data_IF_819939670180
#
_entry.id   IF_819939670180
#
_cell.length_a   1.000
_cell.length_b   1.000
_cell.length_c   1.000
_cell.angle_alpha   90.00
_cell.angle_beta   90.00
_cell.angle_gamma   90.00
#
_symmetry.space_group_name_H-M   'P 1'
#
loop_
_entity.id
_entity.type
_entity.pdbx_description
1 polymer ?
#
# COMPACT_ATOMS: atom_id res chain seq x y z
N UNK A 1 -4.00 7.42 10.72
CA UNK A 1 -3.42 6.28 10.92
C UNK A 1 -2.90 6.39 12.62
N UNK A 2 -2.53 7.85 13.45
CA UNK A 2 -3.02 7.56 14.55
C UNK A 2 -3.90 6.56 15.81
N UNK A 3 -4.97 6.29 15.61
CA UNK A 3 -5.94 5.20 15.54
C UNK A 3 -5.22 3.95 15.79
N UNK A 4 -4.93 3.28 14.27
CA UNK A 4 -4.20 2.15 13.93
C UNK A 4 -2.87 1.57 14.94
N UNK A 5 -2.11 2.56 14.96
CA UNK A 5 -0.89 2.89 15.79
C UNK A 5 -1.48 2.79 17.33
N UNK A 6 -1.83 3.45 17.37
CA UNK A 6 -3.00 3.05 19.33
C UNK A 6 -3.47 1.97 19.38
N UNK A 7 -4.36 1.49 18.06
CA UNK A 7 -4.51 -0.21 18.68
C UNK A 7 -3.53 -1.21 18.10
N UNK A 8 -2.66 -1.08 17.43
CA UNK A 8 -1.10 -1.81 17.51
C UNK A 8 -0.55 -1.37 19.01
N UNK A 9 -0.33 -0.51 19.72
CA UNK A 9 0.48 -0.10 20.37
C UNK A 9 -0.51 -1.16 21.80
N UNK A 10 -1.78 -0.64 22.05
CA UNK A 10 -2.99 -1.76 23.01
C UNK A 10 -1.98 -3.56 22.75
N UNK A 11 -2.27 -3.64 21.65
CA UNK A 11 -2.05 -4.95 20.87
C UNK A 11 -0.89 -5.72 21.76
N UNK A 12 0.09 -4.59 21.20
CA UNK A 12 1.82 -5.30 22.40
C UNK A 12 1.55 -5.30 23.89
N UNK A 13 1.01 -3.68 23.75
CA UNK A 13 1.07 -4.20 25.31
C UNK A 13 -0.06 -5.41 26.24
N UNK A 14 -1.13 -5.80 25.56
CA UNK A 14 -2.19 -6.88 26.09
C UNK A 14 -1.06 -7.97 25.77
N UNK A 15 -0.54 -8.10 24.72
CA UNK A 15 0.65 -9.42 24.50
C UNK A 15 1.58 -9.40 25.29
N UNK A 16 2.25 -8.72 26.03
CA UNK A 16 3.49 -8.45 26.74
C UNK A 16 2.65 -9.06 28.30
N UNK A 17 1.70 -8.20 28.36
CA UNK A 17 0.74 -8.79 29.84
C UNK A 17 0.68 -10.27 29.79
N UNK A 18 0.49 -11.12 28.56
CA UNK A 18 0.18 -12.40 28.81
C UNK A 18 1.49 -13.53 28.72
N UNK A 19 2.48 -12.67 28.34
CA UNK A 19 3.90 -13.69 28.23
C UNK A 19 4.25 -13.57 26.52
N UNK A 20 2.85 -13.44 25.95
CA UNK A 20 3.26 -13.71 24.58
C UNK A 20 4.23 -12.47 23.72
N UNK A 21 5.13 -13.07 23.21
CA UNK A 21 5.87 -12.16 22.32
C UNK A 21 5.71 -11.53 20.75
N UNK A 22 5.89 -10.29 20.95
CA UNK A 22 5.52 -9.53 19.46
C UNK A 22 6.83 -9.92 19.19
N UNK A 23 7.17 -10.34 17.72
CA UNK A 23 8.67 -9.50 17.28
C UNK A 23 9.08 -8.24 17.06
N UNK A 24 8.24 -7.45 17.96
CA UNK A 24 8.96 -5.84 18.17
C UNK A 24 9.17 -5.39 19.72
N UNK A 25 9.61 -4.24 19.59
CA UNK A 25 9.93 -4.02 20.62
C UNK A 25 8.99 -2.51 21.49
N UNK A 26 8.89 -2.59 22.75
CA UNK A 26 7.64 -1.53 22.66
C UNK A 26 8.90 -0.19 23.04
N UNK A 27 7.57 0.98 22.56
CA UNK A 27 9.14 2.05 22.96
C UNK A 27 9.47 2.14 23.92
N UNK A 28 10.07 3.35 23.95
CA UNK A 28 10.91 3.90 25.42
C UNK A 28 9.71 4.78 26.19
N UNK A 29 8.85 4.07 27.32
CA UNK A 29 8.02 4.91 27.86
C UNK A 29 8.36 6.64 28.41
N UNK A 30 8.62 7.10 27.35
CA UNK A 30 9.08 8.59 27.39
C UNK A 30 7.95 9.29 26.30
N UNK A 31 7.44 10.78 27.03
CA UNK A 31 6.66 11.25 25.87
C UNK A 31 6.51 11.56 24.48
N UNK A 32 8.26 11.52 23.83
CA UNK A 32 8.58 12.10 22.88
C UNK A 32 8.70 10.51 22.25
N UNK A 33 8.81 9.74 22.62
CA UNK A 33 8.85 8.29 22.03
C UNK A 33 7.42 8.00 21.95
N UNK A 34 6.61 8.30 22.91
CA UNK A 34 5.51 7.71 22.52
C UNK A 34 4.54 8.49 21.21
N UNK A 35 4.46 10.01 21.61
CA UNK A 35 4.50 10.39 20.23
C UNK A 35 4.87 10.34 19.16
N UNK A 36 6.14 9.77 18.86
CA UNK A 36 6.49 9.35 17.37
C UNK A 36 5.72 8.09 17.18
N UNK A 37 6.00 6.87 18.11
CA UNK A 37 5.26 5.75 18.19
C UNK A 37 3.74 5.78 17.55
N UNK A 38 2.79 7.15 17.80
CA UNK A 38 1.67 7.31 17.40
C UNK A 38 1.76 7.65 16.28
N UNK A 39 2.43 8.41 15.85
CA UNK A 39 2.94 9.72 14.53
C UNK A 39 3.69 9.40 13.44
N UNK A 40 4.89 8.92 13.95
CA UNK A 40 5.60 8.62 13.20
C UNK A 40 6.73 10.21 12.56
N UNK A 41 6.32 10.83 13.19
CA UNK A 41 6.56 12.67 12.81
C UNK A 41 8.35 12.45 12.58
N UNK A 42 9.26 11.93 13.78
CA UNK A 42 10.53 12.04 13.98
C UNK A 42 11.61 10.77 13.46
N UNK A 43 10.51 9.31 13.22
CA UNK A 43 11.25 8.50 12.91
C UNK A 43 10.12 7.57 12.83
N UNK A 44 10.47 6.29 12.73
CA UNK A 44 9.81 4.81 12.69
C UNK A 44 8.80 4.85 13.57
N UNK A 45 7.21 4.98 13.76
CA UNK A 45 6.21 4.42 13.92
C UNK A 45 6.14 3.13 14.20
N UNK A 46 5.51 2.90 15.29
CA UNK A 46 4.48 1.50 15.98
C UNK A 46 4.02 0.46 14.97
N UNK A 47 3.67 1.18 14.35
CA UNK A 47 3.30 -0.09 12.95
C UNK A 47 4.22 0.82 11.76
N UNK A 48 5.05 0.29 11.38
CA UNK A 48 5.58 0.47 9.71
C UNK A 48 4.88 0.29 8.36
N UNK A 49 3.77 -0.74 8.58
CA UNK A 49 3.35 -0.44 6.90
C UNK A 49 2.25 1.11 7.13
N UNK A 50 1.49 1.72 8.59
CA UNK A 50 1.06 3.08 8.18
C UNK A 50 2.34 4.38 7.45
N UNK A 51 3.84 4.09 7.35
CA UNK A 51 4.69 4.71 7.22
C UNK A 51 4.08 4.93 5.64
N UNK A 52 3.77 4.15 4.47
CA UNK A 52 2.89 4.57 3.71
C UNK A 52 2.00 5.17 3.38
N UNK A 53 1.09 5.28 4.48
CA UNK A 53 0.59 5.87 4.41
C UNK A 53 0.66 7.52 4.70
N UNK A 54 1.49 8.10 5.86
CA UNK A 54 2.20 9.08 5.73
C UNK A 54 2.90 9.56 4.30
N UNK A 55 3.72 8.94 4.05
CA UNK A 55 4.46 8.79 2.81
C UNK A 55 3.58 9.53 1.63
N UNK A 56 2.80 8.69 1.39
CA UNK A 56 1.65 8.86 0.59
C UNK A 56 0.71 10.29 0.61
N UNK A 57 0.13 10.35 1.85
CA UNK A 57 -0.07 12.21 2.27
C UNK A 57 0.95 13.08 2.06
N UNK A 58 2.02 13.29 2.91
CA UNK A 58 2.82 13.92 1.97
C UNK A 58 3.72 14.09 0.84
N UNK A 59 3.76 13.06 0.06
CA UNK A 59 3.97 12.76 -1.42
C UNK A 59 2.57 13.81 -2.22
N UNK A 60 1.50 13.30 -1.78
CA UNK A 60 0.36 14.15 -2.63
C UNK A 60 -0.16 15.44 -2.31
N UNK A 61 0.47 15.53 -0.56
CA UNK A 61 0.97 17.25 -0.61
C UNK A 61 2.09 18.06 -1.35
N UNK A 62 3.04 17.77 -1.25
CA UNK A 62 3.56 17.94 -2.32
C UNK A 62 3.56 17.81 -3.85
N UNK A 63 3.11 17.14 -4.50
CA UNK A 63 2.32 16.86 -6.20
C UNK A 63 1.32 18.00 -6.20
N UNK A 64 0.24 18.48 -5.28
CA UNK A 64 -0.66 19.29 -5.13
C UNK A 64 0.14 21.06 -4.92
N UNK A 65 0.97 20.88 -4.10
CA UNK A 65 1.25 22.12 -3.79
C UNK A 65 2.31 22.69 -5.16
N UNK A 66 3.18 21.92 -5.94
CA UNK A 66 4.20 22.40 -6.62
C UNK A 66 3.43 22.18 -8.09
N UNK A 67 2.31 21.15 -8.05
CA UNK A 67 1.10 21.40 -9.45
C UNK A 67 1.28 21.93 -10.64
N UNK A 68 1.59 23.62 -9.98
CA UNK A 68 1.11 24.66 -11.12
C UNK A 68 2.79 24.98 -11.64
N UNK A 69 3.86 24.38 -10.88
CA UNK A 69 5.32 25.00 -11.53
C UNK A 69 5.88 23.48 -12.18
N UNK A 70 5.35 22.36 -11.92
CA UNK A 70 6.41 20.92 -12.66
C UNK A 70 5.40 20.84 -14.05
N UNK A 71 3.71 21.09 -13.62
CA UNK A 71 2.76 20.56 -14.87
C UNK A 71 3.16 20.95 -16.67
N UNK A 72 4.45 21.67 -16.46
CA UNK A 72 4.79 22.05 -17.82
C UNK A 72 6.07 21.64 -18.21
N UNK A 73 6.79 20.90 -17.18
CA UNK A 73 8.15 20.30 -17.24
C UNK A 73 7.94 18.84 -16.58
N UNK A 74 6.88 18.01 -16.77
CA UNK A 74 6.50 16.67 -15.67
C UNK A 74 7.26 15.65 -16.20
N UNK A 75 8.66 15.73 -17.37
CA UNK A 75 9.23 14.59 -17.48
C UNK A 75 10.95 15.21 -16.59
N UNK A 76 11.04 16.50 -16.94
CA UNK A 76 12.09 16.91 -15.74
C UNK A 76 11.74 16.69 -14.16
N UNK A 77 11.03 17.16 -14.04
CA UNK A 77 10.53 16.53 -12.41
C UNK A 77 10.48 15.09 -12.35
N UNK A 78 10.19 14.20 -13.29
CA UNK A 78 10.24 12.94 -12.89
C UNK A 78 11.59 12.54 -13.25
N UNK A 79 12.52 13.25 -13.81
CA UNK A 79 14.25 12.70 -13.80
C UNK A 79 14.43 13.62 -12.28
N UNK A 80 14.15 14.45 -11.74
CA UNK A 80 14.56 15.09 -10.80
C UNK A 80 14.39 14.09 -9.20
N UNK A 81 12.64 13.78 -9.27
CA UNK A 81 12.57 12.94 -8.19
C UNK A 81 12.86 11.67 -8.29
N UNK A 82 13.25 10.95 -9.36
CA UNK A 82 14.37 9.53 -10.08
C UNK A 82 15.43 9.85 -9.54
N UNK A 83 16.13 10.70 -9.20
CA UNK A 83 17.51 11.25 -8.64
C UNK A 83 17.25 11.31 -7.39
N UNK A 84 16.38 12.24 -6.86
CA UNK A 84 16.31 12.33 -5.19
C UNK A 84 15.89 11.11 -4.98
N UNK A 85 15.25 10.15 -5.73
CA UNK A 85 14.66 8.74 -5.46
C UNK A 85 16.00 7.68 -4.54
N UNK A 86 16.82 7.64 -6.11
CA UNK A 86 18.04 6.85 -6.00
C UNK A 86 18.89 6.91 -4.61
N UNK A 87 18.89 8.14 -4.33
CA UNK A 87 19.95 9.07 -2.98
C UNK A 87 19.33 8.89 -1.68
N UNK A 88 18.27 8.19 -1.64
CA UNK A 88 17.52 9.21 -0.98
C UNK A 88 16.91 10.11 0.00
N UNK A 89 17.20 11.57 -1.08
CA UNK A 89 17.33 12.80 0.10
C UNK A 89 15.94 13.30 0.24
N UNK A 90 15.21 12.59 0.76
CA UNK A 90 13.51 13.18 0.63
C UNK A 90 13.39 12.48 2.35
N UNK A 91 14.38 11.96 3.04
CA UNK A 91 14.89 11.24 4.17
C UNK A 91 14.99 12.56 5.11
N UNK A 92 14.47 13.20 6.55
CA UNK A 92 13.08 12.36 6.91
C UNK A 92 12.01 12.84 6.83
N UNK A 93 11.64 13.50 5.28
CA UNK A 93 9.94 13.80 5.11
C UNK A 93 9.50 12.83 4.54
N UNK A 94 10.20 12.24 3.19
CA UNK A 94 9.31 11.08 2.96
C UNK A 94 10.87 9.53 2.92
N UNK A 95 10.07 8.80 3.71
CA UNK A 95 11.10 7.59 3.91
C UNK A 95 11.36 6.50 2.86
N UNK A 96 9.83 6.46 1.89
CA UNK A 96 10.16 5.96 0.80
C UNK A 96 9.63 6.47 -0.59
N UNK A 97 10.74 7.23 -0.85
CA UNK A 97 10.63 8.53 -1.98
C UNK A 97 10.57 7.49 -3.30
N UNK A 98 10.52 6.41 -3.45
CA UNK A 98 9.48 5.44 -4.74
C UNK A 98 8.02 5.92 -4.80
N UNK A 99 7.48 6.33 -3.67
CA UNK A 99 5.94 6.65 -3.67
C UNK A 99 6.06 7.91 -4.68
N UNK A 100 6.50 8.83 -4.11
CA UNK A 100 6.52 9.86 -4.30
C UNK A 100 7.17 9.65 -6.35
N UNK A 101 7.99 9.07 -6.59
CA UNK A 101 8.17 8.90 -8.09
C UNK A 101 7.27 8.41 -8.99
N UNK A 102 6.42 7.28 -8.21
CA UNK A 102 5.58 6.36 -8.82
C UNK A 102 3.76 7.33 -8.84
N UNK A 103 3.77 8.22 -8.33
CA UNK A 103 2.99 8.93 -8.09
C UNK A 103 2.69 10.13 -9.36
N UNK A 104 3.84 10.77 -9.17
CA UNK A 104 4.20 11.63 -10.18
C UNK A 104 4.26 10.90 -11.35
N UNK A 105 5.12 10.20 -11.67
CA UNK A 105 4.84 9.06 -13.40
C UNK A 105 3.44 8.56 -13.62
N UNK A 106 2.41 8.43 -12.40
CA UNK A 106 0.57 8.29 -12.91
C UNK A 106 0.06 9.76 -13.19
N UNK A 107 0.77 10.93 -12.83
CA UNK A 107 0.17 12.33 -12.76
C UNK A 107 0.92 12.58 -14.50
N UNK A 108 2.11 12.12 -14.41
CA UNK A 108 2.27 12.44 -15.95
C UNK A 108 1.71 11.59 -17.28
N UNK A 109 1.81 10.10 -16.60
CA UNK A 109 0.42 9.30 -17.83
C UNK A 109 -1.04 10.10 -18.03
N UNK A 110 -1.51 10.99 -16.91
CA UNK A 110 -2.07 11.31 -16.90
C UNK A 110 -2.93 12.69 -17.52
N UNK A 111 -1.61 13.65 -17.41
CA UNK A 111 -1.66 14.68 -18.34
C UNK A 111 -1.08 14.59 -19.78
N UNK A 112 -1.03 13.62 -19.86
CA UNK A 112 -0.95 13.19 -21.52
C UNK A 112 -2.04 12.78 -21.99
N UNK A 113 -2.83 12.21 -21.24
CA UNK A 113 -3.96 11.20 -21.81
C UNK A 113 -3.98 10.31 -21.98
N UNK A 114 -2.60 9.57 -21.38
CA UNK A 114 -2.59 7.84 -21.29
C UNK A 114 -3.24 7.49 -20.73
N UNK A 115 -4.01 6.05 -21.28
CA UNK A 115 -5.16 5.67 -19.90
C UNK A 115 -4.27 4.48 -19.75
N UNK A 116 -4.16 3.99 -18.12
CA UNK A 116 -3.14 3.09 -17.63
C UNK A 116 -3.49 1.72 -18.34
N UNK A 117 -4.76 1.30 -18.97
CA UNK A 117 -5.32 0.17 -19.92
C UNK A 117 -4.18 0.18 -20.98
N UNK A 118 -3.41 1.41 -21.26
CA UNK A 118 -2.53 0.89 -22.51
C UNK A 118 -1.36 0.64 -22.36
N UNK A 119 -1.07 0.69 -20.89
CA UNK A 119 0.41 0.02 -20.44
C UNK A 119 0.03 -1.85 -20.21
N UNK A 120 -1.11 -1.86 -19.88
CA UNK A 120 -1.60 -3.66 -20.41
C UNK A 120 -1.66 -4.37 -21.61
N UNK A 121 -1.55 -2.98 -22.90
CA UNK A 121 -1.26 -3.72 -24.47
C UNK A 121 0.01 -4.18 -24.39
N UNK A 122 -0.14 -5.90 -24.89
CA UNK A 122 1.12 -6.70 -25.17
C UNK A 122 2.16 -5.93 -25.42
N UNK A 123 2.55 -5.16 -26.17
CA UNK A 123 3.93 -4.81 -26.82
C UNK A 123 4.71 -4.15 -25.23
N UNK A 124 3.87 -2.93 -25.13
CA UNK A 124 3.88 -1.72 -23.78
C UNK A 124 4.30 -2.85 -22.23
N UNK A 125 3.11 -3.76 -21.86
CA UNK A 125 3.77 -4.74 -21.54
C UNK A 125 4.44 -5.73 -21.33
N UNK A 126 4.67 -6.11 -21.98
CA UNK A 126 6.16 -7.35 -22.48
C UNK A 126 7.76 -6.19 -22.22
N UNK A 127 7.90 -5.28 -23.06
CA UNK A 127 9.09 -4.13 -23.01
C UNK A 127 8.97 -3.66 -22.00
N UNK A 128 7.86 -3.29 -20.89
CA UNK A 128 8.12 -2.47 -19.40
C UNK A 128 8.19 -3.79 -18.70
N UNK A 129 8.04 -4.77 -18.45
CA UNK A 129 8.28 -6.00 -17.74
C UNK A 129 10.34 -6.39 -18.61
N UNK A 130 10.36 -6.28 -19.42
CA UNK A 130 11.60 -6.88 -20.51
C UNK A 130 12.55 -5.97 -19.53
N UNK A 131 12.29 -4.43 -19.89
CA UNK A 131 13.07 -3.29 -19.68
C UNK A 131 13.47 -3.48 -17.76
N UNK A 132 12.09 -3.44 -17.20
CA UNK A 132 12.65 -3.55 -15.94
C UNK A 132 13.04 -4.71 -15.13
N UNK A 133 13.23 -5.88 -15.70
CA UNK A 133 13.81 -7.09 -15.79
C UNK A 133 15.10 -7.07 -16.12
N UNK A 134 15.40 -6.60 -17.22
CA UNK A 134 17.20 -6.14 -17.44
C UNK A 134 17.66 -5.86 -16.52
N UNK A 135 17.06 -4.23 -16.22
CA UNK A 135 18.17 -3.17 -15.36
C UNK A 135 18.07 -4.38 -13.58
N UNK A 136 16.62 -4.70 -13.49
CA UNK A 136 16.92 -5.58 -12.04
C UNK A 136 17.93 -6.85 -12.18
N UNK A 137 18.31 -7.64 -13.11
CA UNK A 137 19.28 -8.63 -13.19
C UNK A 137 20.45 -8.11 -13.61
N UNK A 138 20.54 -7.01 -14.28
CA UNK A 138 21.99 -6.28 -14.61
C UNK A 138 22.51 -5.85 -13.00
N UNK A 139 21.30 -5.14 -11.98
CA UNK A 139 22.01 -4.59 -10.84
C UNK A 139 22.12 -5.75 -10.04
N UNK A 140 21.61 -6.71 -10.36
CA UNK A 140 21.79 -7.87 -9.16
C UNK A 140 23.38 -8.67 -9.32
N UNK A 141 23.76 -9.25 -10.78
CA UNK A 141 25.05 -10.15 -11.56
C UNK A 141 25.62 -8.94 -12.05
N UNK A 142 25.59 -8.00 -12.40
CA UNK A 142 26.74 -7.35 -12.86
C UNK A 142 27.45 -6.14 -11.74
N UNK A 143 25.96 -5.73 -10.84
CA UNK A 143 26.87 -4.75 -10.49
C UNK A 143 27.24 -4.65 -8.59
N UNK A 144 27.16 -6.11 -7.91
CA UNK A 144 27.27 -6.76 -6.85
C UNK A 144 26.70 -6.04 -5.87
N UNK A 145 24.98 -6.48 -5.59
CA UNK A 145 24.14 -5.32 -4.41
C UNK A 145 24.61 -5.21 -2.86
N UNK A 146 25.71 -4.34 -2.93
CA UNK A 146 25.98 -4.38 -1.30
C UNK A 146 25.25 -2.98 -0.44
N UNK A 147 24.26 -2.31 -1.56
CA UNK A 147 23.60 -1.19 -0.74
C UNK A 147 23.63 -0.18 -1.72
N UNK A 148 23.56 1.00 -1.00
CA UNK A 148 23.49 2.03 -1.49
C UNK A 148 22.49 2.91 -2.81
N UNK A 149 22.94 3.25 -4.02
CA UNK A 149 22.17 3.55 -4.83
C UNK A 149 21.81 2.07 -6.26
N UNK A 150 22.58 1.65 -6.36
CA UNK A 150 22.63 0.46 -7.12
C UNK A 150 21.22 -0.16 -6.53
N UNK A 151 21.26 -0.42 -4.94
CA UNK A 151 20.44 -1.31 -4.33
C UNK A 151 19.05 -0.70 -4.62
N UNK A 152 18.80 0.47 -4.72
CA UNK A 152 17.18 1.39 -4.53
C UNK A 152 16.74 1.65 -6.42
N UNK A 153 17.58 1.60 -7.23
CA UNK A 153 17.78 1.20 -8.45
C UNK A 153 17.00 0.02 -8.88
N UNK A 154 17.91 -1.19 -8.23
CA UNK A 154 17.13 -2.41 -8.24
C UNK A 154 15.86 -2.69 -7.44
N UNK A 155 15.58 -2.13 -6.67
CA UNK A 155 14.07 -1.70 -6.14
C UNK A 155 13.63 -1.22 -6.60
N UNK A 156 13.49 -0.10 -7.55
CA UNK A 156 12.63 0.62 -8.71
C UNK A 156 12.62 -0.36 -9.89
N UNK A 157 13.45 -1.13 -10.35
CA UNK A 157 13.03 -1.87 -11.25
C UNK A 157 11.95 -2.93 -10.86
N UNK A 158 12.32 -3.52 -9.82
CA UNK A 158 11.32 -4.73 -9.13
C UNK A 158 10.18 -3.84 -8.94
N UNK A 159 10.05 -2.85 -8.29
CA UNK A 159 8.54 -2.18 -8.81
C UNK A 159 7.86 -2.00 -9.59
N UNK A 160 8.40 -1.13 -10.37
CA UNK A 160 8.30 -0.92 -12.22
C UNK A 160 7.66 -2.15 -12.88
N UNK A 161 8.03 -3.53 -12.31
CA UNK A 161 7.96 -5.01 -12.83
C UNK A 161 6.42 -5.26 -12.30
N UNK A 162 6.33 -5.02 -11.48
CA UNK A 162 5.17 -5.32 -10.71
C UNK A 162 4.33 -4.31 -10.85
N UNK A 163 4.39 -3.02 -10.91
CA UNK A 163 3.43 -2.58 -11.75
C UNK A 163 2.60 -2.64 -12.73
N UNK A 164 3.13 -3.31 -13.86
CA UNK A 164 3.32 -3.39 -14.86
C UNK A 164 2.12 -4.67 -15.08
N UNK A 165 2.79 -5.58 -13.98
CA UNK A 165 2.09 -6.61 -13.67
C UNK A 165 0.72 -6.64 -13.41
N UNK A 166 0.74 -5.83 -12.15
CA UNK A 166 -0.65 -5.28 -11.32
C UNK A 166 -1.56 -4.71 -12.16
N UNK A 167 -1.34 -3.96 -13.09
CA UNK A 167 -2.17 -3.21 -13.84
C UNK A 167 -2.94 -4.22 -15.08
N UNK A 168 -1.83 -5.00 -15.69
CA UNK A 168 -2.08 -5.86 -16.74
C UNK A 168 -3.49 -7.03 -15.81
N UNK A 169 -2.99 -7.69 -14.78
CA UNK A 169 -4.90 -8.14 -13.37
C UNK A 169 -5.42 -7.05 -13.74
N UNK A 170 -5.79 -6.18 -13.27
CA UNK A 170 -6.62 -4.95 -13.18
C UNK A 170 -7.73 -4.58 -14.14
N UNK A 171 -6.61 -4.85 -15.27
CA UNK A 171 -7.18 -4.75 -16.67
C UNK A 171 -7.97 -6.31 -16.86
N UNK A 172 -7.28 -7.79 -16.80
CA UNK A 172 -8.03 -8.50 -16.82
C UNK A 172 -9.42 -8.82 -16.22
N UNK A 173 -9.20 -8.50 -15.08
CA UNK A 173 -10.41 -8.31 -14.23
C UNK A 173 -11.54 -7.48 -15.06
N UNK A 174 -11.20 -6.01 -15.05
CA UNK A 174 -12.16 -5.11 -15.87
C UNK A 174 -12.75 -5.60 -17.16
N UNK A 175 -12.15 -7.06 -17.77
CA UNK A 175 -13.30 -7.74 -18.81
C UNK A 175 -13.66 -8.36 -18.30
N UNK A 176 -13.31 -9.28 -17.20
CA UNK A 176 -14.54 -9.89 -16.78
C UNK A 176 -15.49 -9.91 -15.69
N UNK A 177 -16.58 -9.71 -16.47
CA UNK A 177 -17.95 -9.43 -15.46
C UNK A 177 -18.26 -10.12 -14.18
N UNK A 178 -17.73 -11.45 -13.94
CA UNK A 178 -17.97 -12.79 -12.79
C UNK A 178 -16.57 -12.08 -11.64
N UNK A 179 -15.42 -11.86 -11.98
CA UNK A 179 -14.23 -11.19 -11.22
C UNK A 179 -14.49 -9.81 -10.91
N UNK A 180 -14.97 -8.92 -11.80
CA UNK A 180 -15.29 -7.82 -11.31
C UNK A 180 -15.99 -7.59 -10.31
N UNK A 181 -17.41 -8.29 -10.28
CA UNK A 181 -17.95 -8.62 -9.05
C UNK A 181 -17.71 -9.36 -8.28
N UNK A 182 -17.18 -10.04 -8.15
CA UNK A 182 -16.41 -10.58 -6.95
C UNK A 182 -15.42 -9.50 -5.98
N UNK A 183 -14.77 -8.47 -6.73
CA UNK A 183 -13.69 -8.05 -6.24
C UNK A 183 -14.42 -6.46 -5.77
N UNK A 184 -15.34 -6.57 -6.44
CA UNK A 184 -16.51 -5.12 -6.24
C UNK A 184 -16.91 -5.60 -4.86
N UNK A 185 -16.90 -6.75 -4.40
CA UNK A 185 -17.61 -7.40 -2.93
C UNK A 185 -16.31 -7.46 -2.15
N UNK A 186 -14.98 -6.90 -2.44
CA UNK A 186 -14.27 -6.68 -1.71
C UNK A 186 -13.85 -5.27 -1.45
N UNK A 187 -13.99 -4.52 -2.55
CA UNK A 187 -13.69 -3.33 -2.45
C UNK A 187 -14.16 -2.47 -1.22
N UNK A 188 -15.41 -2.57 -0.23
CA UNK A 188 -15.60 -1.57 0.87
C UNK A 188 -14.94 -1.93 2.01
N UNK A 189 -14.33 -3.01 2.02
CA UNK A 189 -13.20 -3.68 3.31
C UNK A 189 -11.67 -3.29 2.55
N UNK A 190 -11.52 -3.43 1.63
CA UNK A 190 -9.98 -3.10 1.19
C UNK A 190 -9.01 -2.00 1.51
N UNK A 191 -9.37 -0.68 2.09
CA UNK A 191 -8.48 -0.42 3.02
C UNK A 191 -8.75 -0.97 4.07
N UNK A 192 -10.41 -0.95 4.78
CA UNK A 192 -9.85 -1.96 6.46
C UNK A 192 -8.67 -2.79 6.56
N UNK A 193 -9.14 -3.78 5.39
CA UNK A 193 -8.15 -4.95 5.40
C UNK A 193 -6.16 -4.55 4.98
N UNK A 194 -6.27 -3.30 4.44
CA UNK A 194 -4.87 -2.75 4.60
C UNK A 194 -4.03 -1.95 5.52
N UNK A 195 -5.59 -2.11 6.54
CA UNK A 195 -5.28 -1.31 7.69
C UNK A 195 -4.18 -1.74 8.52
N UNK A 196 -5.54 -3.54 8.48
CA UNK A 196 -5.23 -4.48 9.36
C UNK A 196 -4.25 -5.79 9.06
N UNK A 197 -3.69 -5.34 7.77
CA UNK A 197 -3.24 -6.31 7.52
C UNK A 197 -1.91 -6.78 8.48
N UNK A 198 -1.15 -6.05 8.97
CA UNK A 198 0.54 -6.24 9.57
C UNK A 198 -0.05 -7.16 11.17
N UNK A 199 -1.34 -6.58 11.95
CA UNK A 199 -1.42 -6.86 13.12
C UNK A 199 -2.51 -8.54 13.10
N UNK A 200 -3.92 -8.61 11.16
CA UNK A 200 -4.19 -10.13 10.70
C UNK A 200 -2.97 -10.72 10.51
N UNK A 201 -1.76 -10.62 10.06
CA UNK A 201 -0.75 -11.36 9.76
C UNK A 201 -0.39 -12.25 10.82
N UNK A 202 0.09 -11.42 11.72
CA UNK A 202 0.75 -12.03 12.99
C UNK A 202 -0.39 -12.79 13.79
N UNK A 203 -1.72 -12.24 14.15
CA UNK A 203 -2.58 -13.20 14.33
C UNK A 203 -3.03 -14.24 13.65
N UNK A 204 -2.79 -14.34 12.19
CA UNK A 204 -3.07 -15.50 11.84
C UNK A 204 -1.90 -16.53 11.55
N UNK A 205 -0.75 -16.28 12.10
CA UNK A 205 0.89 -16.53 11.97
C UNK A 205 0.56 -17.38 13.14
N UNK A 206 0.00 -17.14 14.67
CA UNK A 206 0.32 -17.36 15.62
C UNK A 206 -0.42 -18.28 15.74
N UNK A 207 -2.18 -17.89 15.08
CA UNK A 207 -2.79 -19.20 15.33
C UNK A 207 -2.68 -20.53 14.65
N UNK A 208 -1.62 -20.54 13.01
CA UNK A 208 -1.07 -21.11 12.61
C UNK A 208 0.28 -22.00 12.57
N UNK A 209 1.15 -20.83 13.96
CA UNK A 209 2.40 -21.64 14.08
C UNK A 209 1.97 -23.39 15.56
N UNK A 210 1.23 -23.68 16.12
CA UNK A 210 0.63 -24.79 16.69
C UNK A 210 0.59 -25.43 15.23
N UNK A 211 0.11 -25.91 14.49
CA UNK A 211 -0.33 -26.94 13.31
C UNK A 211 1.23 -27.36 12.59
N UNK A 212 2.31 -26.82 13.34
CA UNK A 212 3.86 -27.50 12.61
C UNK A 212 4.26 -26.10 11.36
N UNK A 213 3.58 -25.41 11.24
CA UNK A 213 3.89 -24.14 9.93
C UNK A 213 5.05 -23.60 10.17
N UNK A 214 6.53 -23.87 9.40
CA UNK A 214 7.15 -23.17 10.15
C UNK A 214 8.12 -21.83 8.94
N UNK A 215 8.35 -20.65 9.50
CA UNK A 215 8.60 -19.73 8.99
C UNK A 215 10.03 -19.65 7.73
N UNK A 216 10.79 -20.72 8.07
CA UNK A 216 12.25 -21.03 7.49
C UNK A 216 12.05 -22.50 6.61
N UNK A 217 10.51 -22.81 6.17
CA UNK A 217 10.40 -23.88 5.58
C UNK A 217 9.35 -23.96 4.69
N UNK A 218 9.38 -24.94 3.99
CA UNK A 218 8.11 -24.96 2.47
C UNK A 218 6.64 -24.25 2.47
N UNK A 219 6.12 -25.13 3.60
CA UNK A 219 5.11 -24.78 4.53
C UNK A 219 4.76 -22.81 4.40
N UNK A 220 5.76 -22.11 4.91
CA UNK A 220 6.03 -20.79 4.33
C UNK A 220 4.92 -20.32 3.17
N UNK A 221 5.23 -20.97 1.83
CA UNK A 221 4.65 -20.81 0.73
C UNK A 221 2.99 -20.85 0.96
N UNK A 222 2.82 -22.07 1.67
CA UNK A 222 1.39 -22.03 2.11
C UNK A 222 0.52 -20.83 2.16
N UNK A 223 1.29 -20.29 3.72
CA UNK A 223 0.84 -19.27 4.67
C UNK A 223 0.89 -17.49 3.80
N UNK A 224 1.82 -18.01 2.66
CA UNK A 224 2.35 -16.62 2.22
C UNK A 224 0.75 -16.52 1.36
N UNK A 225 0.38 -17.61 0.28
CA UNK A 225 -0.69 -17.66 -0.83
C UNK A 225 -2.13 -17.65 0.00
N UNK A 226 -2.08 -17.86 1.27
CA UNK A 226 -3.66 -17.86 1.97
C UNK A 226 -3.63 -16.98 2.90
N UNK A 227 -2.01 -16.17 3.41
CA UNK A 227 -2.60 -15.13 4.14
C UNK A 227 -3.49 -13.85 3.44
N UNK A 228 -3.46 -13.45 2.17
CA UNK A 228 -4.52 -12.31 1.81
C UNK A 228 -5.93 -13.17 2.25
N UNK A 229 -6.32 -14.37 1.68
CA UNK A 229 -7.19 -14.79 1.53
C UNK A 229 -7.92 -15.11 3.03
N UNK A 230 -7.49 -15.31 4.09
CA UNK A 230 -7.90 -15.56 5.41
C UNK A 230 -7.93 -13.79 5.69
N UNK A 231 -7.14 -12.88 5.27
CA UNK A 231 -7.13 -11.32 6.18
C UNK A 231 -8.51 -11.12 5.42
N UNK A 232 -8.69 -11.14 4.27
CA UNK A 232 -10.34 -10.72 3.76
C UNK A 232 -11.63 -11.50 4.69
N UNK A 233 -10.88 -12.72 4.85
CA UNK A 233 -12.60 -13.42 5.58
C UNK A 233 -12.67 -13.20 6.83
N UNK A 234 -11.36 -12.51 7.58
CA UNK A 234 -11.22 -11.83 8.91
C UNK A 234 -12.05 -10.24 8.93
N UNK A 235 -11.88 -9.92 7.55
CA UNK A 235 -11.75 -8.58 7.50
C UNK A 235 -13.41 -8.53 7.59
N UNK A 236 -14.36 -9.01 6.42
CA UNK A 236 -15.64 -9.30 6.24
C UNK A 236 -16.50 -8.51 7.73
N UNK A 237 -15.94 -9.90 8.69
CA UNK A 237 -16.88 -10.29 9.88
C UNK A 237 -16.58 -8.60 10.44
N UNK A 238 -15.31 -8.72 10.78
CA UNK A 238 -14.57 -7.02 11.82
C UNK A 238 -15.48 -5.77 10.91
N UNK A 239 -15.68 -5.65 9.58
CA UNK A 239 -16.16 -4.63 9.17
C UNK A 239 -17.65 -4.15 9.87
N UNK A 240 -18.60 -5.49 9.27
CA UNK A 240 -20.11 -5.71 9.87
C UNK A 240 -19.68 -5.02 11.58
N UNK A 241 -18.75 -5.48 12.58
CA UNK A 241 -18.84 -5.34 13.87
C UNK A 241 -18.78 -3.95 14.13
N UNK A 242 -17.49 -3.05 13.55
CA UNK A 242 -17.40 -1.83 13.61
C UNK A 242 -18.59 -0.67 12.73
N UNK A 243 -19.00 -1.16 12.08
CA UNK A 243 -20.54 -0.54 11.15
C UNK A 243 -21.42 -0.96 12.13
N UNK A 244 -21.49 -1.70 13.18
CA UNK A 244 -22.61 -1.70 14.29
C UNK A 244 -22.06 -0.76 15.61
N UNK A 245 -21.07 -0.25 15.43
CA UNK A 245 -20.40 0.58 16.51
C UNK A 245 -21.18 1.85 16.17
N UNK A 246 -21.51 2.78 17.44
CA UNK A 246 -21.87 4.42 17.30
C UNK A 246 -20.90 5.60 17.16
N UNK A 247 -21.24 6.35 16.32
CA UNK A 247 -20.72 7.09 15.76
C UNK A 247 -19.40 7.65 17.21
N UNK A 248 -18.78 8.40 16.96
CA UNK A 248 -17.85 8.50 16.01
C UNK A 248 -16.90 7.04 15.73
N UNK A 249 -16.92 6.45 16.37
CA UNK A 249 -15.72 4.97 16.05
C UNK A 249 -15.62 4.27 14.28
N UNK A 250 -16.47 4.38 13.71
CA UNK A 250 -16.36 3.89 12.02
C UNK A 250 -15.32 4.78 11.34
N UNK A 251 -15.98 5.75 11.76
CA UNK A 251 -14.87 7.19 10.87
C UNK A 251 -13.51 7.01 11.20
N UNK A 252 -12.83 6.51 12.76
CA UNK A 252 -12.10 6.61 13.08
C UNK A 252 -10.85 5.36 12.96
N UNK A 253 -11.97 4.07 12.91
CA UNK A 253 -11.34 2.64 12.26
C UNK A 253 -11.32 2.89 10.63
N UNK A 254 -11.93 3.32 10.29
CA UNK A 254 -12.24 3.03 8.56
C UNK A 254 -12.02 3.95 7.93
N UNK A 255 -11.73 5.46 7.76
CA UNK A 255 -11.79 6.67 7.49
C UNK A 255 -12.92 6.88 6.92
N UNK A 256 -14.06 6.42 7.06
CA UNK A 256 -15.23 6.51 6.00
C UNK A 256 -16.31 6.47 7.56
N UNK A 257 -17.30 7.34 7.12
CA UNK A 257 -18.71 7.03 7.68
C UNK A 257 -19.35 5.88 7.34
N UNK A 258 -19.96 4.93 8.24
CA UNK A 258 -20.82 3.81 7.39
C UNK A 258 -21.59 4.54 6.34
N UNK A 259 -21.58 4.34 5.13
CA UNK A 259 -22.68 4.74 3.89
C UNK A 259 -23.94 4.48 4.71
N UNK A 260 -24.80 5.24 5.21
CA UNK A 260 -26.04 4.98 5.17
C UNK A 260 -26.33 4.00 3.42
N UNK A 261 -27.28 2.95 3.61
CA UNK A 261 -27.30 2.52 2.38
C UNK A 261 -28.41 3.52 1.18
N UNK A 262 -28.00 4.21 -0.16
CA UNK A 262 -28.70 5.04 -0.06
C UNK A 262 -29.93 4.23 -1.10
N UNK A 263 -31.19 4.95 -0.09
CA UNK A 263 -32.37 4.33 -0.79
C UNK A 263 -32.68 4.36 -1.90
N UNK A 264 -32.54 3.02 -2.66
CA UNK A 264 -32.90 3.51 -4.28
C UNK A 264 -33.51 4.88 -4.65
N UNK A 265 -32.92 5.98 -5.04
CA UNK A 265 -33.51 7.00 -6.21
C UNK A 265 -32.98 6.53 -7.02
N UNK A 266 -34.33 5.65 -7.92
CA UNK A 266 -34.33 5.45 -8.75
C UNK A 266 -34.33 6.82 -10.03
N UNK A 267 -32.95 7.36 -10.10
CA UNK A 267 -33.16 8.51 -10.85
C UNK A 267 -32.49 7.65 -12.17
N UNK A 268 -33.72 7.76 -13.37
CA UNK A 268 -33.46 7.27 -14.34
C UNK A 268 -32.03 7.88 -15.09
N UNK A 269 -31.36 7.06 -15.85
CA UNK A 269 -29.77 6.97 -16.40
C UNK A 269 -30.01 7.95 -17.78
N UNK A 270 -29.99 9.08 -17.41
CA UNK A 270 -29.71 10.21 -18.45
C UNK A 270 -28.70 9.56 -19.11
N UNK A 271 -28.84 9.66 -20.59
CA UNK A 271 -28.29 9.12 -21.49
C UNK A 271 -26.52 9.50 -21.21
N UNK A 272 -25.14 9.34 -21.21
CA UNK A 272 -23.72 10.09 -21.60
C UNK A 272 -24.47 9.58 -23.61
N UNK A 273 -24.73 10.87 -24.21
CA UNK A 273 -24.44 10.60 -25.23
C UNK A 273 -23.17 11.58 -25.67
N UNK A 274 -22.51 10.77 -26.05
CA UNK A 274 -21.15 11.11 -26.78
C UNK A 274 -21.13 12.27 -28.07
N UNK A 275 -20.70 13.74 -28.11
CA UNK A 275 -20.46 13.83 -29.07
C UNK A 275 -18.75 14.17 -29.38
#
# INVERSE_FOLDING_TARGET
MVTWNLIMLIALLGAAAIGASFSRELPPLTPSALVNALTGLFGPSINLSLFFLRDLFVSTAIIVLTWRYIRDYLWVALGVVFVVTIFKLTDPIIFRPTILLFMLAGCTLRAQHIPLSSLAKPPVFFFGILGSGTVLLACHYLLETHGGPVSDIQNIARRGMLVFAVIAVAVLIGHSKRLQAFFDHLEPVAFLAYLSHALLAKLIWIAMAPLGLSLMGPSYLFYFFMAPMLMFALVFPLHALINALRMPLPIFLQGKSAKKPKKNRSEPMLGFRLR
#
